data_IF_757339302169
#
_entry.id   IF_757339302169
#
_cell.length_a   1.000
_cell.length_b   1.000
_cell.length_c   1.000
_cell.angle_alpha   90.00
_cell.angle_beta   90.00
_cell.angle_gamma   90.00
#
_symmetry.space_group_name_H-M   'P 1'
#
loop_
_entity.id
_entity.type
_entity.pdbx_description
1 polymer ?
#
# COMPACT_ATOMS: atom_id res chain seq x y z
N UNK A 1 33.22 -5.56 -10.50
CA UNK A 1 32.77 -6.28 -9.26
C UNK A 1 31.41 -6.40 -8.93
N UNK A 2 30.09 -7.35 -9.29
CA UNK A 2 28.76 -6.87 -8.78
C UNK A 2 28.55 -6.95 -8.02
N UNK A 3 27.99 -5.60 -6.57
CA UNK A 3 27.26 -5.54 -5.45
C UNK A 3 26.52 -6.57 -5.50
N UNK A 4 26.06 -7.92 -4.73
CA UNK A 4 25.37 -8.60 -4.04
C UNK A 4 24.55 -7.80 -3.04
N UNK A 5 23.36 -7.62 -3.55
CA UNK A 5 22.30 -7.38 -2.82
C UNK A 5 22.13 -8.36 -1.72
N UNK A 6 22.39 -7.90 -0.36
CA UNK A 6 21.72 -8.79 0.65
C UNK A 6 20.39 -9.10 0.98
N UNK A 7 19.98 -9.77 0.68
CA UNK A 7 18.32 -10.25 0.85
C UNK A 7 18.36 -10.31 2.58
N UNK A 8 16.79 -9.50 2.44
CA UNK A 8 16.45 -9.24 3.85
C UNK A 8 15.37 -10.25 4.53
N UNK A 9 15.37 -11.20 3.67
CA UNK A 9 14.53 -12.43 3.64
C UNK A 9 14.95 -13.35 5.19
N UNK A 10 14.30 -13.02 6.16
CA UNK A 10 14.66 -14.01 7.49
C UNK A 10 13.64 -15.14 7.11
N UNK A 11 14.88 -16.19 7.19
CA UNK A 11 14.06 -17.64 6.85
C UNK A 11 13.72 -17.91 8.30
N UNK A 12 12.66 -19.03 8.21
CA UNK A 12 12.05 -19.42 9.59
C UNK A 12 11.28 -18.76 9.97
N UNK A 13 11.17 -17.10 9.57
CA UNK A 13 9.98 -16.91 10.58
C UNK A 13 8.95 -16.09 9.52
N UNK A 14 7.30 -16.79 9.35
CA UNK A 14 6.45 -16.51 8.28
C UNK A 14 5.89 -15.44 8.73
N UNK A 15 5.00 -15.04 7.88
CA UNK A 15 4.06 -13.77 8.75
C UNK A 15 3.07 -13.97 9.14
N UNK A 16 2.29 -13.56 10.55
CA UNK A 16 0.90 -13.85 10.93
C UNK A 16 0.11 -13.43 10.59
N UNK A 17 0.47 -12.54 9.58
CA UNK A 17 -0.68 -11.12 9.76
C UNK A 17 -1.91 -11.66 8.74
N UNK A 18 -1.94 -13.36 8.21
CA UNK A 18 -3.03 -13.69 7.26
C UNK A 18 -3.41 -14.82 8.50
N UNK A 19 -3.09 -15.59 9.43
CA UNK A 19 -3.50 -15.93 10.18
C UNK A 19 -4.72 -16.00 11.07
N UNK A 20 -5.58 -16.51 11.00
CA UNK A 20 -7.06 -16.49 11.26
C UNK A 20 -7.18 -15.63 13.18
N UNK A 21 -6.39 -16.76 13.75
CA UNK A 21 -6.18 -16.42 15.07
C UNK A 21 -5.74 -14.85 15.33
N UNK A 22 -5.39 -14.23 14.48
CA UNK A 22 -4.50 -12.76 14.54
C UNK A 22 -5.75 -11.60 14.35
N UNK A 23 -6.29 -11.05 15.52
CA UNK A 23 -7.01 -10.16 15.37
C UNK A 23 -6.36 -8.94 13.99
N UNK A 24 -7.36 -8.37 13.26
CA UNK A 24 -7.14 -7.62 12.63
C UNK A 24 -7.60 -6.28 12.60
N UNK A 25 -6.64 -5.07 12.88
CA UNK A 25 -7.44 -3.61 12.71
C UNK A 25 -8.03 -3.62 12.00
N UNK A 26 -9.09 -2.49 11.67
CA UNK A 26 -9.78 -2.43 11.11
C UNK A 26 -9.15 -1.38 9.96
N UNK A 27 -9.91 -1.54 8.47
CA UNK A 27 -9.16 -1.18 7.48
C UNK A 27 -8.77 0.79 7.50
N UNK A 28 -8.18 1.46 7.47
CA UNK A 28 -8.05 2.95 7.03
C UNK A 28 -8.25 3.13 5.93
N UNK A 29 -8.41 2.41 5.21
CA UNK A 29 -8.61 2.36 3.23
C UNK A 29 -9.61 2.78 3.21
N UNK A 30 -10.26 4.19 2.64
CA UNK A 30 -11.50 4.77 2.29
C UNK A 30 -11.33 4.49 0.57
N UNK A 31 -12.39 4.65 0.13
CA UNK A 31 -12.49 4.67 -1.79
C UNK A 31 -12.87 6.12 -1.86
N UNK A 32 -11.97 6.56 -3.20
CA UNK A 32 -12.05 8.12 -3.49
C UNK A 32 -11.78 7.61 -4.64
N UNK A 33 -12.79 8.87 -5.52
CA UNK A 33 -12.52 8.81 -6.57
C UNK A 33 -11.07 9.89 -7.20
N UNK A 34 -10.23 10.04 -8.37
CA UNK A 34 -9.77 10.16 -8.63
C UNK A 34 -9.90 11.69 -9.32
N UNK A 35 -9.42 12.85 -8.69
CA UNK A 35 -9.97 14.36 -9.78
C UNK A 35 -9.13 14.38 -10.88
N UNK A 36 -8.10 13.81 -10.94
CA UNK A 36 -7.83 13.84 -12.84
C UNK A 36 -8.05 12.82 -14.15
N UNK A 37 -8.42 11.54 -13.28
CA UNK A 37 -8.80 10.76 -14.37
C UNK A 37 -10.40 9.90 -13.82
N UNK A 38 -10.55 10.40 -13.16
CA UNK A 38 -12.17 10.26 -12.31
C UNK A 38 -12.18 8.45 -11.90
N UNK A 39 -11.09 7.27 -12.12
CA UNK A 39 -11.04 6.05 -11.35
C UNK A 39 -11.44 6.40 -10.20
N UNK A 40 -11.76 5.03 -9.57
CA UNK A 40 -11.72 5.01 -8.10
C UNK A 40 -10.52 4.22 -7.46
N UNK A 41 -10.12 4.71 -6.49
CA UNK A 41 -8.74 3.94 -5.53
C UNK A 41 -9.30 4.12 -4.10
N UNK A 42 -8.23 2.76 -3.84
CA UNK A 42 -8.67 3.02 -2.21
C UNK A 42 -6.90 3.68 -1.65
N UNK A 43 -7.70 4.55 -0.86
CA UNK A 43 -6.39 5.21 -0.02
C UNK A 43 -6.05 5.06 1.66
N UNK A 44 -5.15 5.28 2.03
CA UNK A 44 -5.43 5.75 3.75
C UNK A 44 -4.60 7.08 3.88
N UNK A 45 -4.15 8.01 2.86
CA UNK A 45 -3.87 9.29 2.67
C UNK A 45 -4.83 10.21 3.57
N UNK A 46 -4.17 10.95 4.19
CA UNK A 46 -5.65 12.02 4.79
C UNK A 46 -6.36 12.56 3.80
N UNK A 47 -6.92 13.54 4.53
CA UNK A 47 -8.24 13.99 3.97
C UNK A 47 -7.59 15.38 2.79
N UNK A 48 -6.48 15.62 3.37
CA UNK A 48 -5.87 16.94 2.87
C UNK A 48 -4.46 16.56 1.86
N UNK A 49 -4.42 15.34 1.66
CA UNK A 49 -3.54 15.02 0.47
C UNK A 49 -4.57 15.20 -0.73
N UNK A 50 -3.54 15.15 -2.23
CA UNK A 50 -4.40 15.54 -3.43
C UNK A 50 -4.90 14.01 -3.77
N UNK A 51 -6.44 14.04 -4.02
CA UNK A 51 -7.01 12.82 -4.33
C UNK A 51 -6.91 12.36 -5.78
N UNK A 52 -5.40 11.89 -5.98
CA UNK A 52 -4.99 11.59 -6.99
C UNK A 52 -4.75 10.27 -7.06
N UNK A 53 -5.04 9.60 -7.64
CA UNK A 53 -4.46 8.00 -7.88
C UNK A 53 -2.80 8.04 -7.97
N UNK A 54 -2.53 6.62 -7.83
CA UNK A 54 -1.28 6.87 -7.96
C UNK A 54 -0.28 6.79 -9.23
N UNK A 55 -1.08 6.88 -10.77
CA UNK A 55 -0.27 6.95 -11.97
C UNK A 55 -0.72 8.83 -12.23
N UNK A 56 -1.51 9.77 -12.10
CA UNK A 56 -1.75 10.72 -12.12
C UNK A 56 -1.21 11.29 -10.95
N UNK A 57 -0.89 10.95 -10.17
CA UNK A 57 0.24 11.11 -9.06
C UNK A 57 2.28 11.42 -9.04
N UNK A 58 2.58 10.11 -10.14
CA UNK A 58 3.57 10.07 -10.64
C UNK A 58 3.99 10.26 -11.49
N UNK A 59 2.97 10.64 -12.59
CA UNK A 59 3.21 11.13 -13.98
C UNK A 59 3.28 10.21 -14.93
N UNK A 60 2.88 9.02 -14.19
CA UNK A 60 3.32 7.60 -15.51
C UNK A 60 2.26 7.19 -16.42
#
# INVERSE_FOLDING_TARGET
>A
MVKKRESNIKVGITCKCQDAAVARPPSLLRKVQCKKCGIFFRTNRAKDGPDLCFNCRTGR
#
